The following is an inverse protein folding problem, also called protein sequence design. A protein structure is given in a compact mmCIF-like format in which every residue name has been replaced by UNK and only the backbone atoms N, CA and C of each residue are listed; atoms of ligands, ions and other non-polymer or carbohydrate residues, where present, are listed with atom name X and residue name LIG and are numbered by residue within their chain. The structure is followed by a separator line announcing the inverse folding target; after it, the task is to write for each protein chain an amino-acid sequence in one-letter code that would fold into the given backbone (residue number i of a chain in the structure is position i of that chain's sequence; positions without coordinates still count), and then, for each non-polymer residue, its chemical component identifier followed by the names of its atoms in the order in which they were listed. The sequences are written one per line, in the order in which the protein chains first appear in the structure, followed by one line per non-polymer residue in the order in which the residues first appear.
data_IF_780298166526
#
_entry.id   IF_780298166526
#
_cell.length_a   1.000
_cell.length_b   1.000
_cell.length_c   1.000
_cell.angle_alpha   90.00
_cell.angle_beta   90.00
_cell.angle_gamma   90.00
#
_symmetry.space_group_name_H-M   'P 1'
#
loop_
_entity.id
_entity.type
_entity.pdbx_description
1 polymer ?
#
# COMPACT_ATOMS: atom_id res chain seq x y z
N UNK A 1 -27.36 -12.83 36.66
CA UNK A 1 -27.36 -13.28 35.43
C UNK A 1 -26.89 -12.12 34.73
N UNK A 2 -25.84 -12.17 33.76
CA UNK A 2 -25.54 -10.86 32.69
C UNK A 2 -26.23 -10.91 31.72
N UNK A 3 -26.20 -9.76 30.53
CA UNK A 3 -26.65 -9.71 29.54
C UNK A 3 -25.31 -9.58 28.63
N UNK A 4 -25.39 -10.27 27.80
CA UNK A 4 -24.29 -10.15 26.59
C UNK A 4 -24.73 -9.63 25.16
N UNK A 5 -24.39 -9.25 24.73
CA UNK A 5 -24.56 -8.88 22.87
C UNK A 5 -24.70 -10.39 22.13
N UNK A 6 -25.61 -10.74 21.39
CA UNK A 6 -24.96 -12.21 20.41
C UNK A 6 -23.49 -11.42 19.10
N UNK A 7 -22.75 -12.35 18.72
CA UNK A 7 -21.69 -12.31 18.40
C UNK A 7 -22.08 -11.87 16.66
N UNK A 8 -23.41 -12.17 16.32
CA UNK A 8 -23.99 -12.39 15.19
C UNK A 8 -24.87 -11.16 14.93
N UNK A 9 -25.97 -11.60 15.32
CA UNK A 9 -27.12 -10.26 15.16
C UNK A 9 -26.74 -9.27 16.15
N UNK A 10 -26.08 -9.10 16.95
CA UNK A 10 -26.29 -7.93 18.26
C UNK A 10 -27.27 -8.08 19.19
N UNK A 11 -28.12 -9.17 19.17
CA UNK A 11 -29.28 -8.89 20.22
C UNK A 11 -28.81 -9.12 21.53
N UNK A 12 -29.83 -9.34 22.22
CA UNK A 12 -29.27 -9.57 23.88
C UNK A 12 -29.46 -10.61 24.03
N UNK A 13 -28.42 -11.25 25.02
CA UNK A 13 -28.59 -13.13 25.22
C UNK A 13 -28.66 -12.73 26.79
N UNK A 14 -29.32 -13.50 27.54
CA UNK A 14 -29.16 -13.31 29.17
C UNK A 14 -28.16 -14.70 29.23
N UNK A 15 -27.31 -14.80 30.08
CA UNK A 15 -26.76 -15.84 30.37
C UNK A 15 -26.02 -16.23 31.70
N UNK A 16 -26.58 -17.33 32.30
CA UNK A 16 -25.86 -17.71 33.75
C UNK A 16 -24.45 -18.02 34.05
N UNK A 17 -24.12 -17.98 35.04
CA UNK A 17 -22.16 -17.55 35.31
C UNK A 17 -21.75 -19.21 34.55
N UNK A 18 -22.62 -20.41 34.84
CA UNK A 18 -21.94 -21.25 34.24
C UNK A 18 -22.61 -22.07 32.81
N UNK A 19 -23.29 -21.12 32.13
CA UNK A 19 -23.62 -21.04 30.78
C UNK A 19 -22.46 -20.58 29.77
N UNK A 20 -21.76 -21.57 28.99
CA UNK A 20 -20.81 -21.90 27.93
C UNK A 20 -21.13 -21.79 26.41
N UNK A 21 -22.46 -22.34 26.52
CA UNK A 21 -23.00 -22.48 25.10
C UNK A 21 -24.51 -22.32 25.26
N UNK A 22 -24.67 -21.67 23.86
CA UNK A 22 -26.43 -21.80 23.81
C UNK A 22 -26.56 -21.02 22.34
N UNK A 23 -28.14 -21.36 22.41
CA UNK A 23 -29.19 -20.11 21.42
C UNK A 23 -29.41 -19.16 21.35
N UNK A 24 -28.95 -18.12 20.55
CA UNK A 24 -29.17 -16.72 20.66
C UNK A 24 -30.93 -16.62 19.96
N UNK A 25 -31.89 -16.47 20.81
CA UNK A 25 -33.02 -15.68 20.66
C UNK A 25 -33.65 -14.99 19.58
N UNK A 26 -33.03 -14.38 19.55
CA UNK A 26 -32.94 -13.43 18.12
C UNK A 26 -33.14 -14.05 17.20
N UNK A 27 -31.69 -14.44 16.79
CA UNK A 27 -31.56 -15.08 15.41
C UNK A 27 -31.34 -16.61 15.22
N UNK A 28 -31.83 -17.15 16.15
CA UNK A 28 -31.41 -18.98 16.38
C UNK A 28 -30.37 -19.12 16.05
N UNK A 29 -28.89 -18.42 16.11
CA UNK A 29 -27.67 -19.00 16.07
C UNK A 29 -26.80 -19.70 17.55
N UNK A 30 -26.22 -20.99 17.16
CA UNK A 30 -25.87 -21.62 18.32
C UNK A 30 -24.21 -20.58 18.70
N UNK A 31 -24.25 -20.58 19.83
CA UNK A 31 -22.65 -20.03 19.56
C UNK A 31 -22.56 -20.39 21.39
N UNK A 32 -20.93 -20.11 21.80
CA UNK A 32 -20.37 -20.30 22.56
C UNK A 32 -20.59 -18.67 23.52
N UNK A 33 -20.50 -18.99 24.92
CA UNK A 33 -20.26 -17.77 25.96
C UNK A 33 -19.13 -17.58 26.04
N UNK A 34 -19.11 -16.31 26.90
CA UNK A 34 -17.44 -16.29 27.78
C UNK A 34 -18.30 -16.67 29.04
N UNK A 35 -17.18 -16.67 30.07
CA UNK A 35 -17.37 -17.14 31.81
C UNK A 35 -17.75 -15.73 32.22
N UNK A 36 -18.88 -15.25 32.64
CA UNK A 36 -19.03 -13.68 32.79
C UNK A 36 -19.55 -14.05 34.23
N UNK A 37 -18.64 -13.47 35.22
CA UNK A 37 -18.83 -13.45 36.75
C UNK A 37 -18.89 -11.95 37.16
N UNK A 38 -18.55 -10.81 36.53
CA UNK A 38 -19.31 -9.41 36.70
C UNK A 38 -19.73 -9.00 35.47
N UNK A 39 -20.10 -7.99 35.80
CA UNK A 39 -20.34 -6.88 35.16
C UNK A 39 -19.39 -6.03 34.01
N UNK A 40 -18.38 -6.15 34.81
CA UNK A 40 -17.07 -5.37 33.87
C UNK A 40 -16.66 -6.30 33.04
N UNK A 41 -16.64 -7.84 33.16
CA UNK A 41 -15.84 -8.67 32.06
C UNK A 41 -17.05 -8.99 30.88
N UNK A 42 -18.49 -8.78 31.15
CA UNK A 42 -19.69 -9.14 30.24
C UNK A 42 -19.14 -7.41 29.27
N UNK A 43 -18.82 -6.36 30.28
CA UNK A 43 -19.28 -4.99 28.64
C UNK A 43 -17.89 -4.97 28.13
N UNK A 44 -16.77 -5.94 28.20
CA UNK A 44 -15.45 -5.71 28.16
C UNK A 44 -15.70 -6.80 26.23
N UNK A 45 -16.19 -7.61 26.56
CA UNK A 45 -17.32 -8.74 25.65
C UNK A 45 -18.34 -7.85 24.11
N UNK A 46 -19.10 -7.60 25.06
CA UNK A 46 -19.62 -6.47 24.86
C UNK A 46 -19.18 -5.47 23.57
N UNK A 47 -18.43 -4.98 24.00
CA UNK A 47 -17.80 -3.98 23.42
C UNK A 47 -16.93 -4.47 22.25
N UNK A 48 -16.10 -5.45 22.81
CA UNK A 48 -15.26 -6.41 21.77
C UNK A 48 -16.00 -6.68 20.76
N UNK A 49 -17.54 -7.59 21.04
CA UNK A 49 -18.18 -7.78 19.91
C UNK A 49 -18.75 -6.81 18.97
N UNK A 50 -19.04 -5.70 19.40
CA UNK A 50 -19.32 -4.22 19.18
C UNK A 50 -18.01 -4.46 17.99
N UNK A 51 -17.25 -3.58 18.32
CA UNK A 51 -15.65 -3.22 17.19
C UNK A 51 -15.92 -4.51 15.97
N UNK A 52 -15.97 -5.83 16.58
CA UNK A 52 -15.64 -6.75 15.37
C UNK A 52 -16.80 -6.64 14.74
N UNK A 53 -18.24 -6.30 14.91
CA UNK A 53 -19.74 -6.43 14.00
C UNK A 53 -18.81 -4.87 12.77
N UNK A 54 -18.75 -4.36 13.56
CA UNK A 54 -18.24 -2.79 12.71
C UNK A 54 -17.14 -2.97 11.60
N UNK A 55 -16.42 -3.90 11.58
CA UNK A 55 -15.08 -4.61 11.04
C UNK A 55 -14.20 -3.65 11.83
N UNK A 56 -14.28 -2.79 13.13
CA UNK A 56 -13.09 -2.42 13.17
C UNK A 56 -11.90 -3.58 14.77
N UNK A 57 -11.57 -4.45 13.66
CA UNK A 57 -10.95 -5.39 14.14
C UNK A 57 -9.45 -5.43 15.38
N UNK A 58 -8.63 -4.27 15.07
CA UNK A 58 -7.81 -4.17 15.64
C UNK A 58 -8.37 -3.82 16.58
N UNK A 59 -9.38 -2.39 16.66
CA UNK A 59 -9.82 -2.39 18.63
C UNK A 59 -10.58 -3.56 19.12
N UNK A 60 -11.24 -4.55 18.65
CA UNK A 60 -11.81 -5.98 18.97
C UNK A 60 -10.89 -6.61 19.74
N UNK A 61 -9.70 -6.91 18.96
CA UNK A 61 -8.50 -8.00 19.33
C UNK A 61 -8.18 -7.01 20.51
N UNK A 62 -7.96 -5.46 20.56
CA UNK A 62 -7.32 -4.93 21.84
C UNK A 62 -7.89 -5.18 23.15
N UNK A 63 -9.46 -5.35 22.77
CA UNK A 63 -10.12 -5.58 24.10
C UNK A 63 -10.39 -6.98 24.55
N UNK A 64 -10.37 -7.86 23.99
CA UNK A 64 -9.61 -9.47 24.02
C UNK A 64 -8.65 -9.85 24.96
N UNK A 65 -7.42 -9.58 23.66
CA UNK A 65 -6.35 -9.50 24.15
C UNK A 65 -5.84 -8.86 25.68
N UNK A 66 -7.07 -7.87 26.25
CA UNK A 66 -6.59 -7.64 27.52
C UNK A 66 -7.37 -8.03 28.79
N UNK A 67 -8.27 -8.90 28.22
CA UNK A 67 -9.08 -10.19 28.83
C UNK A 67 -8.28 -11.32 29.07
N UNK A 68 -7.61 -11.48 28.31
CA UNK A 68 -6.37 -12.71 28.51
C UNK A 68 -5.46 -12.56 28.80
N UNK A 69 -4.98 -11.13 28.92
CA UNK A 69 -3.81 -10.53 29.77
C UNK A 69 -4.77 -10.82 31.57
N UNK A 70 -5.73 -10.64 31.76
CA UNK A 70 -6.28 -10.88 33.48
C UNK A 70 -6.30 -12.16 33.34
N UNK A 71 -7.32 -13.33 32.33
CA UNK A 71 -7.11 -14.80 32.66
C UNK A 71 -6.87 -15.26 31.27
N UNK A 72 -5.43 -15.70 30.96
CA UNK A 72 -4.96 -16.17 30.20
C UNK A 72 -5.60 -18.11 30.32
N UNK A 73 -6.75 -18.27 30.64
CA UNK A 73 -7.11 -19.58 30.57
C UNK A 73 -8.88 -19.07 30.02
N UNK A 74 -8.96 -17.93 29.88
CA UNK A 74 -10.43 -18.24 29.07
C UNK A 74 -10.19 -18.39 27.63
N UNK A 75 -11.44 -19.50 27.35
CA UNK A 75 -11.29 -20.30 25.86
C UNK A 75 -11.96 -19.09 24.96
N UNK A 76 -12.81 -18.32 25.28
CA UNK A 76 -13.62 -17.03 24.79
C UNK A 76 -13.01 -16.00 24.20
N UNK A 77 -12.21 -15.73 25.11
CA UNK A 77 -11.50 -14.24 24.71
C UNK A 77 -10.25 -14.90 23.65
N UNK A 78 -9.41 -16.09 23.53
CA UNK A 78 -8.75 -16.92 22.66
C UNK A 78 -9.59 -16.96 21.23
N UNK A 79 -10.58 -17.35 21.76
CA UNK A 79 -11.56 -17.34 20.40
C UNK A 79 -11.62 -15.79 19.98
N UNK A 80 -12.06 -15.12 20.56
CA UNK A 80 -12.25 -13.94 19.60
C UNK A 80 -11.02 -13.16 19.43
N UNK A 81 -9.97 -13.07 19.82
CA UNK A 81 -8.55 -12.70 19.28
C UNK A 81 -8.35 -13.78 17.94
N UNK A 82 -8.80 -14.98 17.86
CA UNK A 82 -8.41 -15.84 16.49
C UNK A 82 -9.66 -15.43 15.61
N UNK A 83 -10.54 -14.88 15.99
CA UNK A 83 -11.79 -13.96 14.82
C UNK A 83 -11.36 -12.85 14.24
N UNK A 84 -10.62 -12.33 15.77
CA UNK A 84 -10.18 -10.57 15.03
C UNK A 84 -9.25 -10.69 13.82
N UNK A 85 -8.29 -11.41 14.42
CA UNK A 85 -6.95 -11.93 13.62
C UNK A 85 -6.91 -12.19 11.97
N UNK A 86 -8.11 -12.87 11.71
CA UNK A 86 -8.25 -13.25 10.43
C UNK A 86 -9.59 -12.58 9.94
N UNK A 87 -9.98 -11.32 10.71
CA UNK A 87 -11.07 -10.43 10.17
C UNK A 87 -12.72 -11.26 10.02
N UNK A 88 -12.94 -12.02 11.37
CA UNK A 88 -13.73 -12.97 11.27
C UNK A 88 -15.15 -11.97 11.13
N UNK A 89 -16.42 -11.84 10.26
CA UNK A 89 -17.36 -11.46 10.57
C UNK A 89 -18.35 -12.47 10.56
N UNK A 90 -19.53 -12.31 11.05
CA UNK A 90 -20.70 -13.27 10.23
C UNK A 90 -21.71 -12.38 9.93
N UNK A 91 -22.38 -13.08 8.90
CA UNK A 91 -23.46 -12.28 7.60
C UNK A 91 -24.44 -12.82 7.45
N UNK A 92 -25.34 -12.31 7.63
CA UNK A 92 -27.06 -13.21 7.26
C UNK A 92 -26.87 -13.95 5.65
N UNK A 93 -27.05 -15.26 5.57
CA UNK A 93 -26.97 -15.82 4.17
C UNK A 93 -28.94 -15.10 3.83
N UNK A 94 -28.66 -14.44 2.57
CA UNK A 94 -30.26 -14.18 2.09
C UNK A 94 -31.32 -15.40 2.40
N UNK A 95 -30.22 -16.75 1.80
CA UNK A 95 -31.15 -17.71 1.07
C UNK A 95 -31.76 -18.44 2.13
N UNK A 96 -30.79 -19.12 2.97
CA UNK A 96 -31.01 -20.19 4.67
C UNK A 96 -31.39 -19.29 5.38
N UNK A 97 -30.71 -17.78 6.17
CA UNK A 97 -31.41 -16.78 6.95
C UNK A 97 -29.97 -17.63 8.31
N UNK A 98 -28.48 -18.27 7.32
CA UNK A 98 -28.19 -18.37 8.39
C UNK A 98 -27.26 -17.72 8.63
N UNK A 99 -26.20 -17.46 9.87
CA UNK A 99 -24.87 -16.29 9.56
C UNK A 99 -23.82 -17.55 9.23
N UNK A 100 -23.45 -17.08 8.60
CA UNK A 100 -22.20 -17.70 7.77
C UNK A 100 -20.57 -16.69 8.22
N UNK A 101 -19.46 -16.91 8.22
CA UNK A 101 -18.50 -16.62 8.54
C UNK A 101 -17.78 -16.02 7.33
N UNK A 102 -16.99 -14.28 6.98
CA UNK A 102 -16.44 -13.99 6.24
C UNK A 102 -15.06 -14.20 6.77
N UNK A 103 -14.02 -13.92 6.25
CA UNK A 103 -12.69 -13.72 6.17
C UNK A 103 -12.33 -12.54 5.60
N UNK A 104 -12.20 -11.13 5.94
CA UNK A 104 -11.94 -10.27 5.77
C UNK A 104 -10.21 -9.82 5.57
N UNK A 105 -9.54 -10.34 6.41
CA UNK A 105 -8.10 -10.58 6.60
C UNK A 105 -7.84 -12.10 6.54
N UNK A 106 -7.89 -12.75 5.66
CA UNK A 106 -7.39 -14.01 5.31
C UNK A 106 -6.07 -13.94 5.04
N UNK A 107 -5.36 -14.99 5.55
CA UNK A 107 -3.81 -15.19 5.83
C UNK A 107 -3.62 -16.13 4.45
N UNK A 108 -2.13 -16.57 5.01
CA UNK A 108 -1.54 -17.84 4.08
C UNK A 108 -1.53 -18.49 5.22
N UNK A 109 -1.48 -17.97 6.83
CA UNK A 109 -1.40 -19.29 8.22
C UNK A 109 -2.58 -19.64 8.15
N UNK A 110 -2.79 -20.94 8.46
CA UNK A 110 -3.76 -21.86 8.63
C UNK A 110 -4.69 -21.79 9.95
N UNK A 111 -5.75 -21.09 9.90
CA UNK A 111 -6.53 -20.34 11.11
C UNK A 111 -6.86 -21.21 12.25
N UNK A 112 -6.56 -22.84 11.59
CA UNK A 112 -6.58 -24.13 12.16
C UNK A 112 -5.28 -24.24 13.36
N UNK A 113 -4.11 -23.65 12.87
CA UNK A 113 -3.31 -23.59 13.67
C UNK A 113 -2.54 -22.70 14.22
N UNK A 114 -4.08 -21.40 14.54
CA UNK A 114 -3.46 -20.27 15.59
C UNK A 114 -3.69 -20.51 16.87
N UNK A 115 -2.56 -20.09 17.31
CA UNK A 115 -2.59 -20.11 18.43
C UNK A 115 -3.69 -19.77 19.80
N UNK A 116 -4.22 -18.38 19.11
CA UNK A 116 -5.19 -18.34 20.17
C UNK A 116 -7.02 -19.39 20.10
N UNK A 117 -7.05 -19.28 18.60
CA UNK A 117 -7.83 -20.79 18.40
C UNK A 117 -7.43 -22.21 19.45
N UNK A 118 -5.95 -22.22 19.35
CA UNK A 118 -5.68 -23.98 19.73
C UNK A 118 -5.94 -23.80 21.60
N UNK A 119 -5.55 -22.41 21.92
CA UNK A 119 -5.65 -22.09 23.29
C UNK A 119 -7.39 -22.10 23.89
N UNK A 120 -8.15 -21.56 22.89
CA UNK A 120 -9.55 -22.05 23.13
C UNK A 120 -9.85 -23.55 23.41
N UNK A 121 -9.00 -24.32 22.11
CA UNK A 121 -9.99 -25.41 22.27
C UNK A 121 -9.12 -26.28 23.42
N UNK A 122 -8.13 -25.67 24.16
CA UNK A 122 -7.29 -26.52 25.31
C UNK A 122 -8.11 -26.03 26.71
N UNK A 123 -8.56 -24.92 27.17
CA UNK A 123 -9.11 -24.24 27.89
C UNK A 123 -10.62 -24.41 28.02
N UNK A 124 -11.48 -25.12 27.13
CA UNK A 124 -12.86 -25.22 26.76
C UNK A 124 -13.38 -26.38 27.68
N UNK A 125 -14.78 -26.62 28.11
CA UNK A 125 -15.06 -27.95 27.99
C UNK A 125 -15.60 -28.48 26.76
N UNK A 126 -15.88 -29.72 27.04
CA UNK A 126 -16.14 -31.02 25.67
C UNK A 126 -17.09 -30.22 24.66
N UNK A 127 -18.23 -29.70 25.69
CA UNK A 127 -19.42 -28.57 24.36
C UNK A 127 -19.10 -27.50 23.82
N UNK A 128 -18.39 -26.92 24.80
CA UNK A 128 -17.46 -25.55 23.81
C UNK A 128 -16.82 -25.75 22.80
N UNK A 129 -15.58 -26.68 23.07
CA UNK A 129 -14.81 -27.30 22.28
C UNK A 129 -15.18 -28.01 20.77
N UNK A 130 -16.31 -29.00 20.91
CA UNK A 130 -16.96 -28.94 19.74
C UNK A 130 -17.47 -27.61 19.00
N UNK A 131 -18.07 -26.91 19.43
CA UNK A 131 -18.82 -25.89 18.60
C UNK A 131 -17.59 -25.01 18.49
N UNK A 132 -16.13 -24.81 18.53
CA UNK A 132 -15.24 -24.15 18.16
C UNK A 132 -14.85 -25.03 16.70
N UNK A 133 -14.74 -25.89 17.32
CA UNK A 133 -14.24 -26.97 16.25
C UNK A 133 -15.04 -27.12 14.97
N UNK A 134 -16.50 -27.38 15.42
CA UNK A 134 -17.09 -26.84 13.93
C UNK A 134 -17.49 -25.54 13.13
N UNK A 135 -17.17 -24.67 13.42
CA UNK A 135 -17.62 -23.08 13.69
C UNK A 135 -15.45 -22.58 12.73
N UNK A 136 -14.38 -22.81 13.31
CA UNK A 136 -13.54 -23.37 12.81
C UNK A 136 -13.05 -24.09 11.53
N UNK A 137 -13.94 -25.14 11.67
CA UNK A 137 -14.13 -25.84 10.09
C UNK A 137 -14.66 -24.95 8.71
N UNK A 138 -15.95 -24.42 9.17
CA UNK A 138 -16.66 -23.28 8.60
C UNK A 138 -15.61 -22.28 7.91
N UNK A 139 -14.72 -21.66 8.98
CA UNK A 139 -13.89 -20.83 9.01
C UNK A 139 -12.56 -21.35 8.17
N UNK A 140 -12.16 -22.12 7.73
CA UNK A 140 -11.21 -22.76 7.08
C UNK A 140 -11.54 -22.91 5.43
N UNK A 141 -12.87 -23.61 5.29
CA UNK A 141 -13.21 -23.47 4.22
C UNK A 141 -13.88 -22.45 3.30
N UNK A 142 -13.62 -21.43 4.02
CA UNK A 142 -14.01 -19.88 3.58
C UNK A 142 -12.08 -19.65 3.38
N UNK A 143 -11.76 -19.54 4.36
CA UNK A 143 -9.90 -19.03 4.14
C UNK A 143 -9.41 -20.13 2.71
N UNK A 144 -10.03 -21.47 2.85
CA UNK A 144 -9.49 -21.96 1.64
C UNK A 144 -9.92 -21.57 0.41
N UNK A 145 -11.28 -21.32 -0.08
CA UNK A 145 -11.48 -20.42 -0.93
C UNK A 145 -11.22 -19.65 -1.46
N UNK A 146 -10.64 -18.91 -0.83
CA UNK A 146 -10.06 -17.48 -0.49
C UNK A 146 -8.99 -17.62 -0.86
N UNK A 147 -7.94 -18.69 -0.77
CA UNK A 147 -6.37 -18.94 -1.06
C UNK A 147 -6.28 -19.85 -2.59
N UNK A 148 -7.77 -20.34 -2.80
CA UNK A 148 -7.26 -20.86 -4.26
C UNK A 148 -8.14 -20.12 -5.22
N UNK A 149 -8.81 -19.16 -5.22
CA UNK A 149 -9.00 -18.13 -5.74
C UNK A 149 -7.32 -17.05 -5.82
N UNK A 150 -7.24 -16.55 -4.78
CA UNK A 150 -5.66 -16.16 -4.83
C UNK A 150 -4.36 -16.66 -6.04
N UNK A 151 -4.78 -17.96 -5.94
CA UNK A 151 -3.58 -18.94 -6.37
C UNK A 151 -4.09 -18.48 -8.67
N UNK A 152 -5.11 -18.65 -8.61
CA UNK A 152 -5.99 -18.56 -9.89
C UNK A 152 -5.71 -17.26 -10.28
N UNK A 153 -6.05 -16.08 -9.78
CA UNK A 153 -5.70 -14.74 -10.45
C UNK A 153 -4.13 -14.46 -10.41
N UNK A 154 -4.53 -13.72 -11.82
CA UNK A 154 -2.66 -13.19 -12.15
C UNK A 154 -2.85 -12.07 -11.20
N UNK A 155 -1.62 -11.97 -11.11
CA UNK A 155 -0.90 -10.99 -10.01
C UNK A 155 -1.10 -9.35 -10.44
N UNK A 156 -1.47 -8.44 -9.15
CA UNK A 156 -1.77 -7.32 -9.71
C UNK A 156 -0.29 -6.73 -9.35
N UNK A 157 0.11 -5.14 -10.20
CA UNK A 157 1.12 -4.57 -10.46
C UNK A 157 0.24 -3.36 -8.77
N UNK A 158 -0.92 -2.73 -9.04
CA UNK A 158 -0.81 -1.88 -8.00
C UNK A 158 -2.25 -1.91 -7.76
N UNK A 159 -2.57 -1.94 -6.46
CA UNK A 159 -3.98 -1.71 -5.46
C UNK A 159 -4.10 -0.06 -5.17
N UNK A 160 -5.40 0.13 -6.21
CA UNK A 160 -6.16 1.08 -5.46
C UNK A 160 -6.94 1.36 -4.42
N UNK A 161 -6.64 1.61 -3.17
CA UNK A 161 -7.64 1.83 -2.00
C UNK A 161 -8.18 3.41 -2.12
N UNK A 162 -9.57 3.11 -1.53
CA UNK A 162 -10.19 4.47 -1.53
C UNK A 162 -11.48 4.28 -1.23
N UNK A 163 -12.16 5.65 -0.42
CA UNK A 163 -13.63 5.45 -0.71
C UNK A 163 -14.52 5.74 -1.41
N UNK A 164 -14.97 4.12 -1.78
CA UNK A 164 -16.39 4.60 -3.01
C UNK A 164 -17.62 4.79 -2.80
N UNK A 165 -18.09 5.26 -1.75
CA UNK A 165 -19.35 5.87 -1.17
C UNK A 165 -19.44 6.75 -0.51
N UNK A 166 -20.24 8.20 -0.27
CA UNK A 166 -20.27 9.06 1.39
C UNK A 166 -21.58 8.26 1.93
N UNK A 167 -21.85 8.59 3.20
CA UNK A 167 -23.12 8.17 4.30
C UNK A 167 -24.25 7.97 3.38
N UNK A 168 -24.47 8.70 2.22
CA UNK A 168 -25.87 8.70 1.48
C UNK A 168 -25.90 7.44 -0.02
N UNK A 169 -24.65 6.89 0.00
CA UNK A 169 -24.45 5.71 -1.06
C UNK A 169 -23.82 6.86 -2.34
N UNK A 170 -23.97 7.86 -2.37
CA UNK A 170 -23.03 8.91 -3.41
C UNK A 170 -21.78 8.30 -4.14
N UNK A 171 -21.53 8.43 -5.08
CA UNK A 171 -19.55 8.08 -5.42
C UNK A 171 -19.14 9.68 -4.73
N UNK A 172 -18.02 9.08 -3.78
CA UNK A 172 -16.38 10.27 -3.46
C UNK A 172 -16.51 10.55 -4.87
N UNK A 173 -15.42 12.16 -4.48
CA UNK A 173 -14.43 12.58 -4.83
C UNK A 173 -13.23 11.72 -5.24
N UNK A 174 -13.04 10.75 -4.11
CA UNK A 174 -11.73 10.12 -4.05
C UNK A 174 -12.05 8.67 -5.05
N UNK A 175 -13.29 8.54 -4.98
CA UNK A 175 -13.36 6.88 -6.38
C UNK A 175 -13.52 8.00 -7.74
N UNK A 176 -13.80 9.20 -8.23
CA UNK A 176 -13.49 9.57 -9.48
C UNK A 176 -11.46 9.90 -9.71
N UNK A 177 -11.15 10.65 -8.50
CA UNK A 177 -9.67 10.32 -8.63
C UNK A 177 -8.98 9.05 -8.74
N UNK A 178 -9.42 8.04 -8.39
CA UNK A 178 -8.83 6.63 -7.87
C UNK A 178 -8.96 6.35 -9.44
N UNK A 179 -10.12 6.64 -10.00
CA UNK A 179 -10.11 6.34 -11.66
C UNK A 179 -9.48 6.74 -12.69
N UNK A 180 -9.00 8.07 -12.31
CA UNK A 180 -8.35 8.61 -13.15
C UNK A 180 -6.92 7.98 -12.90
N UNK A 181 -6.00 7.60 -11.99
CA UNK A 181 -5.03 7.62 -11.58
C UNK A 181 -5.35 5.68 -12.25
N UNK A 182 -6.29 4.82 -12.27
CA UNK A 182 -6.37 3.78 -12.57
C UNK A 182 -6.49 3.70 -14.44
N UNK A 183 -7.16 4.76 -14.83
CA UNK A 183 -6.70 4.73 -16.19
C UNK A 183 -5.42 5.26 -16.80
N UNK A 184 -4.51 6.07 -15.94
CA UNK A 184 -3.19 6.45 -16.35
C UNK A 184 -2.30 5.47 -15.98
N UNK A 185 -2.65 4.41 -15.17
CA UNK A 185 -1.77 2.86 -15.19
C UNK A 185 -2.23 2.11 -16.02
N UNK A 186 -2.99 2.09 -16.28
CA UNK A 186 -3.46 0.93 -17.55
C UNK A 186 -3.25 1.13 -18.73
N UNK A 187 -3.34 2.23 -19.35
CA UNK A 187 -3.05 2.78 -20.48
C UNK A 187 -1.23 2.50 -20.91
N UNK A 188 -0.59 2.61 -19.47
CA UNK A 188 0.85 1.91 -19.69
C UNK A 188 0.73 0.79 -19.54
N UNK A 189 0.04 -0.16 -19.36
CA UNK A 189 0.44 -1.42 -19.59
C UNK A 189 0.49 -2.33 -17.67
N UNK A 190 0.19 -1.40 -17.02
CA UNK A 190 0.03 -2.04 -15.77
C UNK A 190 -1.20 -2.93 -15.19
N UNK A 191 -0.92 -3.57 -14.48
CA UNK A 191 -2.46 -4.43 -14.10
C UNK A 191 -2.18 -3.91 -12.58
N UNK A 192 -3.97 -3.49 -12.73
CA UNK A 192 -4.21 -2.59 -11.27
C UNK A 192 -5.43 -3.17 -11.25
N UNK A 193 -5.65 -3.13 -9.87
CA UNK A 193 -6.85 -3.49 -9.10
C UNK A 193 -7.65 -2.07 -8.59
N UNK A 194 -8.80 -1.88 -9.29
CA UNK A 194 -9.54 -0.95 -8.83
C UNK A 194 -10.99 -1.22 -8.68
N UNK A 195 -11.14 -1.89 -7.45
CA UNK A 195 -12.51 -2.26 -7.14
C UNK A 195 -13.75 -2.23 -8.02
N UNK A 196 -14.35 -1.30 -8.12
CA UNK A 196 -15.39 -0.77 -9.07
C UNK A 196 -15.13 -1.16 -10.63
N UNK A 197 -14.09 -1.24 -11.45
CA UNK A 197 -14.25 -1.79 -12.25
C UNK A 197 -13.78 -3.40 -12.74
N UNK A 198 -12.55 -3.71 -11.17
CA UNK A 198 -12.18 -4.89 -11.28
C UNK A 198 -13.17 -6.11 -11.19
N UNK A 199 -14.42 -5.34 -10.08
CA UNK A 199 -15.26 -6.47 -9.73
C UNK A 199 -16.18 -6.75 -10.19
N UNK A 200 -16.14 -5.86 -11.34
CA UNK A 200 -17.64 -5.74 -12.29
C UNK A 200 -18.26 -6.61 -12.91
N UNK A 201 -16.79 -7.28 -13.51
CA UNK A 201 -17.19 -8.42 -14.25
C UNK A 201 -17.00 -9.85 -13.35
N UNK A 202 -17.43 -9.23 -12.28
CA UNK A 202 -17.03 -10.41 -11.14
C UNK A 202 -18.95 -10.97 -10.64
N UNK A 203 -19.88 -10.22 -11.11
CA UNK A 203 -21.38 -10.24 -10.78
C UNK A 203 -21.53 -11.59 -10.03
N UNK A 204 -22.16 -11.84 -8.98
CA UNK A 204 -22.54 -12.83 -8.42
C UNK A 204 -21.50 -13.85 -7.62
N UNK A 205 -20.03 -13.33 -7.71
CA UNK A 205 -19.50 -13.85 -6.94
C UNK A 205 -19.07 -12.96 -5.52
N UNK A 206 -18.37 -13.99 -4.41
CA UNK A 206 -17.67 -13.16 -3.50
C UNK A 206 -16.46 -12.06 -4.04
N UNK A 207 -16.45 -10.88 -3.22
CA UNK A 207 -15.67 -9.76 -4.06
C UNK A 207 -14.34 -10.26 -2.98
N UNK A 208 -14.24 -10.82 -1.60
CA UNK A 208 -12.94 -11.16 -0.86
C UNK A 208 -11.86 -11.84 -1.09
N UNK A 209 -12.37 -12.44 -2.09
CA UNK A 209 -11.30 -13.54 -2.58
C UNK A 209 -9.86 -12.82 -3.55
N UNK A 210 -10.88 -12.10 -4.42
CA UNK A 210 -10.61 -11.05 -5.48
C UNK A 210 -9.66 -10.14 -4.66
N UNK A 211 -10.22 -9.21 -4.01
CA UNK A 211 -9.67 -8.01 -2.72
C UNK A 211 -8.63 -8.88 -1.88
N UNK A 212 -8.11 -10.07 -1.52
CA UNK A 212 -7.20 -10.66 -0.84
C UNK A 212 -6.13 -11.12 -2.07
N UNK A 213 -6.38 -11.78 -2.98
CA UNK A 213 -5.25 -11.67 -4.68
C UNK A 213 -5.10 -10.58 -4.79
N UNK A 214 -5.51 -9.67 -4.64
CA UNK A 214 -4.68 -8.07 -4.89
C UNK A 214 -4.00 -7.52 -4.33
N UNK A 215 -4.43 -7.32 -3.00
CA UNK A 215 -3.50 -6.70 -1.76
C UNK A 215 -2.68 -7.57 -1.69
N UNK A 216 -2.29 -8.98 -1.83
CA UNK A 216 -1.28 -10.01 -1.69
C UNK A 216 -0.14 -9.57 -3.22
N UNK A 217 -0.92 -10.05 -4.39
CA UNK A 217 -0.14 -9.73 -5.19
C UNK A 217 0.85 -8.31 -5.32
N UNK A 218 0.05 -6.90 -5.75
CA UNK A 218 0.43 -5.63 -5.69
C UNK A 218 1.81 -5.79 -4.86
N UNK A 219 2.59 -4.90 -5.65
CA UNK A 219 4.03 -4.57 -5.61
C UNK A 219 3.65 -2.88 -4.82
N UNK A 220 2.25 -2.47 -5.70
CA UNK A 220 2.58 -0.57 -4.76
C UNK A 220 0.78 -0.85 -4.74
N UNK A 221 0.58 -0.28 -2.95
CA UNK A 221 -0.48 0.28 -3.29
C UNK A 221 -0.95 2.12 -2.88
N UNK A 222 -1.82 2.26 -3.81
CA UNK A 222 -1.91 3.51 -3.40
C UNK A 222 -3.16 3.90 -3.39
N UNK A 223 -3.21 4.98 -2.17
CA UNK A 223 -4.03 5.37 -1.07
C UNK A 223 -4.51 6.52 -1.55
N UNK A 224 -6.14 7.09 -2.00
CA UNK A 224 -6.71 8.32 -1.99
C UNK A 224 -7.92 8.62 -1.90
N UNK A 225 -7.19 10.04 -0.86
CA UNK A 225 -8.55 10.23 -0.19
C UNK A 225 -8.17 11.86 -0.26
N UNK A 226 -10.07 12.71 -0.04
CA UNK A 226 -9.48 13.97 0.17
C UNK A 226 -10.66 14.40 1.22
N UNK A 227 -10.74 13.59 2.46
CA UNK A 227 -10.78 13.68 3.77
C UNK A 227 -9.96 13.16 4.17
N UNK A 228 -9.83 13.53 5.53
CA UNK A 228 -9.60 12.67 6.95
C UNK A 228 -9.97 11.03 7.36
N UNK A 229 -11.20 11.63 7.30
CA UNK A 229 -12.22 10.58 7.64
C UNK A 229 -12.05 9.29 6.28
N UNK A 230 -12.01 9.43 5.52
CA UNK A 230 -11.85 8.72 4.59
C UNK A 230 -11.12 7.85 4.28
N UNK A 231 -9.50 8.12 4.53
CA UNK A 231 -8.53 7.91 5.32
C UNK A 231 -9.10 6.48 6.41
N UNK A 232 -9.61 6.95 6.81
CA UNK A 232 -10.04 6.03 8.58
C UNK A 232 -11.17 5.39 8.51
N UNK A 233 -11.77 5.18 7.12
CA UNK A 233 -13.28 4.56 6.69
C UNK A 233 -12.77 3.26 7.34
N UNK A 234 -13.54 2.12 7.44
CA UNK A 234 -13.39 0.78 8.16
C UNK A 234 -12.73 -0.32 7.28
N UNK A 235 -13.20 0.04 5.84
CA UNK A 235 -12.72 -0.97 4.83
C UNK A 235 -11.26 -0.10 4.13
N UNK A 236 -10.96 1.33 3.97
CA UNK A 236 -10.02 1.74 3.65
C UNK A 236 -9.07 1.25 4.16
N UNK A 237 -9.32 1.75 5.97
CA UNK A 237 -8.29 1.46 6.89
C UNK A 237 -7.66 0.18 7.18
N UNK A 238 -8.35 -0.58 7.37
CA UNK A 238 -8.24 -2.27 7.21
C UNK A 238 -7.59 -2.76 6.14
N UNK A 239 -8.15 -1.92 4.88
CA UNK A 239 -6.66 -2.61 3.70
C UNK A 239 -5.33 -2.17 3.44
N UNK A 240 -5.25 -0.87 3.67
CA UNK A 240 -3.61 -0.10 4.04
C UNK A 240 -3.21 -0.19 5.00
N UNK A 241 -4.14 -0.35 6.18
CA UNK A 241 -3.47 -1.63 7.54
C UNK A 241 -2.55 -2.87 7.15
N UNK A 242 -3.25 -3.66 6.75
CA UNK A 242 -2.86 -4.55 6.06
C UNK A 242 -1.58 -4.55 5.07
N UNK A 243 -1.36 -3.70 4.20
CA UNK A 243 -0.48 -3.82 3.34
C UNK A 243 0.68 -3.02 3.83
N UNK A 244 0.51 -2.25 4.96
CA UNK A 244 1.49 -1.77 5.80
C UNK A 244 2.18 -2.81 6.47
N UNK A 245 1.65 -3.81 7.01
CA UNK A 245 2.12 -5.27 7.54
C UNK A 245 2.69 -6.12 6.85
N UNK A 246 2.47 -5.82 5.58
CA UNK A 246 2.76 -6.82 4.72
C UNK A 246 4.46 -5.83 4.65
N UNK A 247 4.13 -4.62 3.75
CA UNK A 247 5.03 -4.37 3.59
C UNK A 247 6.79 -3.91 4.46
N UNK A 248 6.08 -4.32 5.81
CA UNK A 248 7.19 -4.72 6.76
C UNK A 248 7.95 -5.59 7.00
N UNK A 249 7.21 -6.83 6.44
CA UNK A 249 7.96 -7.84 5.87
C UNK A 249 8.53 -8.51 4.55
N UNK A 250 8.00 -7.57 3.69
CA UNK A 250 8.46 -6.97 1.99
C UNK A 250 8.89 -6.22 1.67
N UNK A 251 10.13 -5.72 1.82
CA UNK A 251 10.34 -4.93 1.35
C UNK A 251 10.69 -3.71 -0.17
N UNK A 252 10.00 -5.08 -0.81
CA UNK A 252 9.50 -4.81 -2.08
C UNK A 252 8.36 -4.18 -2.49
N UNK A 253 7.79 -4.19 -1.70
CA UNK A 253 6.13 -3.23 -1.78
C UNK A 253 6.29 -2.00 -0.95
N UNK A 254 5.23 -1.08 -1.78
CA UNK A 254 5.28 -0.02 -1.67
C UNK A 254 4.24 0.74 -1.10
N UNK A 255 3.54 1.93 -0.14
CA UNK A 255 2.18 2.59 -0.33
C UNK A 255 2.59 4.08 -0.45
N UNK A 256 2.00 4.09 -1.03
CA UNK A 256 1.61 5.99 -1.65
C UNK A 256 0.79 6.45 -1.05
N UNK A 257 0.58 7.06 -0.14
CA UNK A 257 -0.55 8.12 -0.08
C UNK A 257 -0.92 9.38 -0.67
N UNK A 258 -2.16 9.61 -1.28
CA UNK A 258 -2.41 10.59 -2.09
C UNK A 258 -3.66 11.03 -1.86
N UNK A 259 -3.25 12.68 -1.48
CA UNK A 259 -4.07 13.48 -0.71
C UNK A 259 -4.55 14.69 -1.41
N UNK A 260 -5.81 15.20 -1.32
CA UNK A 260 -5.78 16.56 -1.95
C UNK A 260 -7.34 16.97 -1.28
N UNK A 261 -7.29 18.51 -1.01
CA UNK A 261 -8.56 19.29 -0.72
C UNK A 261 -8.09 19.33 0.81
N UNK A 262 -7.57 19.09 1.45
CA UNK A 262 -6.79 18.62 3.43
C UNK A 262 -5.83 18.85 3.49
N UNK A 263 -5.15 19.60 4.13
CA UNK A 263 -3.65 19.40 5.19
C UNK A 263 -3.09 18.04 5.11
N UNK A 264 -2.22 17.87 5.03
CA UNK A 264 -0.85 16.61 4.69
C UNK A 264 -0.87 16.06 6.01
N UNK A 265 -0.80 17.11 7.03
CA UNK A 265 -0.69 16.70 8.71
C UNK A 265 -1.98 16.15 8.86
N UNK A 266 -3.18 16.11 8.58
CA UNK A 266 -4.06 15.15 9.14
C UNK A 266 -4.66 13.94 8.71
N UNK A 267 -3.09 13.71 7.88
CA UNK A 267 -3.19 12.06 7.47
C UNK A 267 -3.16 11.18 8.47
N UNK A 268 -3.81 10.09 8.67
CA UNK A 268 -3.64 8.98 9.84
C UNK A 268 -2.05 8.61 10.00
N UNK A 269 -1.35 8.88 11.38
CA UNK A 269 -0.05 9.11 12.03
C UNK A 269 0.73 8.04 10.98
N UNK A 270 0.10 6.55 10.73
CA UNK A 270 0.87 5.24 9.96
C UNK A 270 1.14 5.70 8.36
N UNK A 271 0.25 6.70 8.13
CA UNK A 271 0.66 7.22 6.61
C UNK A 271 1.48 8.71 6.34
N UNK A 272 1.40 9.64 7.60
CA UNK A 272 1.73 10.80 7.50
C UNK A 272 3.56 10.27 7.47
N UNK A 273 4.04 9.25 7.87
CA UNK A 273 5.52 9.21 7.98
C UNK A 273 6.29 8.67 6.29
N UNK A 274 4.79 8.38 5.51
CA UNK A 274 5.12 7.89 4.09
C UNK A 274 5.80 9.26 2.86
N UNK A 275 6.10 8.95 1.70
CA UNK A 275 6.05 10.04 1.45
C UNK A 275 4.57 9.56 0.44
N UNK A 276 4.03 11.37 0.35
CA UNK A 276 2.84 11.13 0.22
C UNK A 276 2.41 12.08 -1.06
N UNK A 277 1.69 11.78 -1.81
CA UNK A 277 1.31 12.98 -3.16
C UNK A 277 -0.05 13.96 -2.98
N UNK A 278 0.52 14.96 -3.18
CA UNK A 278 -0.48 16.04 -3.76
C UNK A 278 -1.24 15.85 -4.70
N UNK A 279 -1.98 15.79 -5.04
CA UNK A 279 -3.10 15.58 -6.27
C UNK A 279 -3.16 16.93 -6.78
N UNK A 280 -3.60 18.25 -5.95
CA UNK A 280 -3.59 19.32 -6.52
C UNK A 280 -2.41 20.13 -7.46
N UNK A 281 -1.48 19.44 -6.95
CA UNK A 281 -0.06 19.96 -7.64
C UNK A 281 -0.18 19.54 -9.88
N UNK A 282 0.17 20.48 -10.27
CA UNK A 282 0.25 20.16 -11.55
C UNK A 282 1.34 18.96 -12.05
N UNK A 283 0.93 17.84 -12.66
CA UNK A 283 2.05 17.22 -12.78
C UNK A 283 2.05 15.72 -12.23
N UNK A 284 0.99 15.78 -10.77
CA UNK A 284 1.27 14.70 -10.14
C UNK A 284 1.16 13.68 -10.53
N UNK A 285 0.07 13.35 -11.53
CA UNK A 285 -0.24 11.74 -12.37
C UNK A 285 1.00 11.38 -12.66
N UNK A 286 1.88 12.39 -13.50
CA UNK A 286 2.93 12.14 -14.07
C UNK A 286 4.24 11.60 -12.81
N UNK A 287 4.03 12.02 -12.03
CA UNK A 287 5.24 12.07 -10.96
C UNK A 287 4.80 11.09 -10.24
N UNK A 288 3.40 10.48 -9.81
CA UNK A 288 3.17 9.17 -9.23
C UNK A 288 3.58 7.82 -10.07
N UNK A 289 3.16 8.21 -11.24
CA UNK A 289 3.16 6.90 -12.13
C UNK A 289 4.10 6.61 -12.65
N UNK A 290 5.67 7.76 -13.04
CA UNK A 290 6.86 7.32 -12.89
C UNK A 290 7.11 7.01 -11.50
N UNK A 291 7.40 6.95 -10.29
CA UNK A 291 7.71 6.60 -9.16
C UNK A 291 6.81 5.17 -8.54
N UNK A 292 5.47 4.96 -9.74
CA UNK A 292 5.04 3.80 -9.79
C UNK A 292 6.11 2.56 -10.60
N UNK A 293 6.28 2.81 -11.70
CA UNK A 293 6.96 2.75 -12.68
C UNK A 293 8.46 2.21 -12.46
N UNK A 294 9.26 2.57 -11.56
CA UNK A 294 10.27 3.16 -11.21
C UNK A 294 10.78 1.38 -10.10
N UNK A 295 9.55 1.33 -9.12
CA UNK A 295 9.24 0.57 -8.15
C UNK A 295 9.20 -0.84 -8.71
N UNK A 296 8.15 -1.29 -10.03
CA UNK A 296 7.62 -2.30 -10.86
C UNK A 296 8.63 -2.66 -11.39
N UNK A 297 9.38 -1.65 -12.16
CA UNK A 297 10.62 -2.19 -13.70
C UNK A 297 12.05 -2.84 -12.09
N UNK A 298 12.29 -2.16 -11.12
CA UNK A 298 13.41 -2.54 -10.63
C UNK A 298 13.28 -3.70 -10.49
N UNK A 299 12.55 -4.65 -10.53
CA UNK A 299 12.87 -6.21 -10.27
C UNK A 299 12.66 -6.82 -11.59
N UNK A 300 12.99 -6.22 -12.96
CA UNK A 300 12.60 -6.23 -14.34
C UNK A 300 14.30 -6.85 -15.24
N UNK A 301 14.97 -6.65 -14.39
CA UNK A 301 16.23 -6.38 -15.36
C UNK A 301 16.53 -7.82 -16.10
N UNK A 302 16.71 -8.46 -17.24
CA UNK A 302 17.15 -9.76 -17.68
C UNK A 302 18.54 -10.27 -17.03
N UNK A 303 18.65 -11.13 -16.65
CA UNK A 303 19.81 -12.06 -16.23
C UNK A 303 21.03 -11.35 -17.33
N UNK A 304 22.13 -11.08 -16.34
CA UNK A 304 23.08 -10.41 -16.66
C UNK A 304 23.93 -10.82 -18.30
N UNK A 305 23.84 -10.10 -18.94
CA UNK A 305 24.66 -10.09 -20.03
C UNK A 305 26.11 -9.20 -19.37
N UNK A 306 27.41 -9.80 -19.81
CA UNK A 306 28.86 -9.26 -18.81
C UNK A 306 29.05 -8.00 -19.33
N UNK A 307 29.59 -7.67 -17.43
CA UNK A 307 29.67 -5.99 -17.62
C UNK A 307 30.25 -5.08 -18.28
N UNK A 308 29.48 -4.24 -19.03
CA UNK A 308 30.15 -2.13 -19.45
C UNK A 308 29.28 -1.90 -18.24
N UNK A 309 30.39 -1.20 -17.56
CA UNK A 309 30.61 -0.39 -16.87
C UNK A 309 29.63 0.83 -17.11
N UNK A 310 28.10 0.69 -16.38
CA UNK A 310 27.44 1.81 -16.34
C UNK A 310 27.31 2.90 -15.20
N UNK A 311 27.80 3.70 -15.15
CA UNK A 311 28.29 4.83 -13.85
C UNK A 311 26.45 5.11 -13.45
N UNK A 312 26.60 4.89 -11.95
CA UNK A 312 25.30 5.60 -11.46
C UNK A 312 25.11 6.94 -11.58
N UNK A 313 24.14 7.01 -12.43
CA UNK A 313 24.00 8.48 -12.33
C UNK A 313 22.78 9.16 -11.44
N UNK A 314 22.69 9.73 -10.32
CA UNK A 314 21.54 10.37 -9.38
C UNK A 314 20.80 11.57 -10.23
N UNK A 315 19.50 11.37 -8.99
CA UNK A 315 18.35 11.94 -9.96
C UNK A 315 18.50 13.49 -9.95
N UNK A 316 19.86 14.10 -9.48
CA UNK A 316 20.36 15.53 -9.73
C UNK A 316 20.87 15.96 -11.19
N UNK A 317 20.20 14.67 -12.38
CA UNK A 317 20.78 15.31 -14.22
C UNK A 317 19.58 15.37 -14.67
N UNK A 318 18.56 15.40 -14.43
CA UNK A 318 17.59 15.75 -15.48
C UNK A 318 17.31 17.66 -15.53
N UNK A 319 17.85 18.21 -14.71
CA UNK A 319 18.05 19.89 -14.35
C UNK A 319 19.46 20.37 -15.33
N UNK A 320 20.00 19.41 -14.80
CA UNK A 320 21.60 19.64 -15.35
C UNK A 320 21.44 19.35 -16.94
N UNK A 321 21.33 18.35 -17.55
CA UNK A 321 20.96 17.64 -19.32
C UNK A 321 19.83 19.02 -19.61
N UNK A 322 18.99 19.49 -19.32
CA UNK A 322 18.04 20.85 -19.80
C UNK A 322 18.92 21.72 -20.00
N UNK A 323 19.90 22.36 -19.25
CA UNK A 323 21.10 23.24 -19.18
C UNK A 323 21.64 23.18 -20.16
N UNK A 324 22.23 21.76 -20.12
CA UNK A 324 23.30 21.51 -21.36
C UNK A 324 22.81 21.54 -22.96
N UNK A 325 21.33 20.98 -22.71
CA UNK A 325 20.53 21.06 -24.23
C UNK A 325 20.61 22.70 -24.65
N UNK A 326 20.25 23.40 -23.62
CA UNK A 326 19.84 24.65 -23.70
C UNK A 326 20.92 25.59 -24.59
N UNK A 327 22.03 25.29 -23.75
CA UNK A 327 23.47 25.63 -23.82
C UNK A 327 23.86 25.07 -25.40
N UNK A 328 23.63 23.90 -26.04
CA UNK A 328 24.34 23.66 -27.04
C UNK A 328 23.14 24.44 -28.21
N UNK A 329 21.68 24.46 -28.01
CA UNK A 329 20.87 25.22 -28.94
C UNK A 329 21.51 26.59 -28.96
N UNK A 330 22.01 27.63 -28.36
CA UNK A 330 22.38 28.86 -27.68
C UNK A 330 23.72 28.43 -28.84
N UNK A 331 24.60 27.50 -28.87
CA UNK A 331 26.10 27.70 -29.56
C UNK A 331 25.92 27.69 -31.05
N UNK A 332 24.54 26.85 -31.40
CA UNK A 332 24.15 26.86 -32.52
C UNK A 332 23.74 27.97 -33.55
N UNK A 333 22.93 28.83 -32.78
CA UNK A 333 22.68 29.99 -32.93
C UNK A 333 23.49 31.57 -32.66
N UNK A 334 24.73 30.98 -32.18
CA UNK A 334 25.54 32.16 -32.14
C UNK A 334 25.37 32.95 -31.48
N UNK A 335 25.00 32.52 -30.21
CA UNK A 335 24.47 33.39 -29.04
C UNK A 335 25.39 32.91 -27.99
N UNK A 336 26.56 33.44 -27.86
CA UNK A 336 27.70 32.84 -26.85
C UNK A 336 27.53 32.79 -25.53
N UNK A 337 26.91 34.32 -25.38
CA UNK A 337 27.05 34.67 -23.65
C UNK A 337 25.87 34.13 -23.26
N UNK A 338 24.52 33.70 -23.75
CA UNK A 338 23.73 32.73 -23.51
C UNK A 338 23.85 31.48 -23.72
N UNK A 339 24.74 30.83 -24.12
CA UNK A 339 25.60 29.43 -24.16
C UNK A 339 26.11 29.04 -23.31
N UNK A 340 27.56 30.07 -22.48
CA UNK A 340 28.14 30.34 -21.25
C UNK A 340 27.37 30.12 -19.97
N UNK A 341 26.09 31.33 -20.10
CA UNK A 341 25.25 31.02 -19.03
C UNK A 341 24.89 29.66 -18.55
N UNK A 342 23.99 29.37 -19.34
CA UNK A 342 23.02 27.87 -19.58
C UNK A 342 24.16 26.96 -19.46
N UNK A 343 25.97 26.83 -19.51
CA UNK A 343 26.60 25.92 -19.08
C UNK A 343 26.80 26.14 -17.71
N UNK A 344 27.40 27.46 -17.33
CA UNK A 344 27.67 27.74 -15.81
C UNK A 344 25.83 27.17 -15.16
N UNK A 345 25.41 27.71 -15.46
CA UNK A 345 24.17 26.83 -14.17
C UNK A 345 23.56 25.79 -14.10
N UNK A 346 24.31 24.63 -15.51
CA UNK A 346 24.76 23.56 -15.40
C UNK A 346 25.71 22.68 -14.60
N UNK A 347 26.90 23.84 -14.24
CA UNK A 347 27.64 23.38 -13.17
C UNK A 347 27.49 24.08 -11.87
N UNK A 348 26.67 24.93 -11.68
CA UNK A 348 26.12 25.18 -10.58
C UNK A 348 25.36 24.13 -9.57
N UNK A 349 24.43 23.23 -10.58
CA UNK A 349 23.78 21.81 -10.07
C UNK A 349 24.98 20.41 -10.39
N UNK A 350 25.77 20.31 -11.06
CA UNK A 350 26.63 19.41 -11.10
C UNK A 350 28.36 20.05 -11.80
N UNK A 351 29.32 20.20 -10.49
CA UNK A 351 30.22 20.48 -10.87
C UNK A 351 31.70 19.74 -11.81
N UNK A 352 30.90 18.44 -11.59
CA UNK A 352 31.94 17.45 -12.60
C UNK A 352 31.43 17.58 -13.56
N UNK A 353 30.06 18.25 -14.24
CA UNK A 353 29.82 17.78 -15.65
C UNK A 353 30.83 18.12 -17.01
N UNK A 354 31.51 17.28 -17.27
CA UNK A 354 32.48 17.20 -18.40
C UNK A 354 31.77 18.06 -19.76
N UNK A 355 30.68 17.84 -19.76
CA UNK A 355 29.69 18.27 -21.25
C UNK A 355 29.76 19.92 -21.19
N UNK A 356 29.25 20.34 -19.68
CA UNK A 356 29.10 21.88 -19.03
C UNK A 356 30.45 22.27 -19.63
N UNK A 357 32.16 22.14 -19.19
CA UNK A 357 32.98 22.18 -19.40
C UNK A 357 33.15 22.48 -20.75
N UNK A 358 32.56 21.64 -21.84
CA UNK A 358 33.38 21.65 -23.06
C UNK A 358 32.48 22.35 -23.24
N UNK A 359 31.08 22.87 -23.16
CA UNK A 359 30.18 24.25 -23.95
C UNK A 359 30.62 25.26 -23.78
N UNK A 360 31.34 25.29 -22.10
CA UNK A 360 31.82 26.85 -22.06
C UNK A 360 32.64 26.90 -22.79
N UNK A 361 34.04 25.86 -22.77
CA UNK A 361 35.21 26.43 -24.07
C UNK A 361 34.59 26.74 -25.43
N UNK A 362 33.47 25.74 -25.72
CA UNK A 362 32.86 26.08 -27.20
C UNK A 362 32.12 27.70 -27.32
N UNK A 363 31.59 27.82 -26.22
CA UNK A 363 31.18 29.71 -26.12
C UNK A 363 32.09 30.92 -25.85
N UNK A 364 33.48 30.50 -25.27
CA UNK A 364 34.72 31.49 -25.09
C UNK A 364 35.03 31.67 -26.67
N UNK A 365 35.43 30.14 -27.60
CA UNK A 365 35.91 30.03 -28.77
C UNK A 365 35.39 30.88 -29.77
N UNK A 366 33.85 30.99 -29.61
CA UNK A 366 32.50 31.26 -30.44
C UNK A 366 32.86 30.46 -31.48
N UNK A 367 32.43 29.21 -31.16
CA UNK A 367 32.66 27.98 -32.06
C UNK A 367 31.22 26.89 -31.98
N UNK A 368 30.63 26.82 -32.75
CA UNK A 368 29.26 26.19 -32.55
C UNK A 368 29.29 24.67 -32.15
N UNK A 369 30.59 23.60 -32.88
CA UNK A 369 30.21 22.71 -32.07
C UNK A 369 32.01 22.45 -32.58
N UNK A 370 33.00 21.50 -32.15
CA UNK A 370 33.82 20.46 -32.10
C UNK A 370 34.82 21.30 -33.03
N UNK A 371 34.08 20.69 -34.10
CA UNK A 371 34.84 20.80 -35.43
C UNK A 371 35.30 21.97 -35.70
N UNK A 372 34.49 23.31 -35.57
CA UNK A 372 34.52 24.04 -35.25
C UNK A 372 36.04 24.79 -34.45
N UNK A 373 35.89 24.02 -33.27
CA UNK A 373 36.51 24.67 -32.79
C UNK A 373 38.69 24.13 -33.16
N UNK A 374 38.32 22.86 -33.44
CA UNK A 374 39.86 22.13 -33.90
C UNK A 374 40.25 23.24 -35.00
N UNK A 375 39.25 23.99 -36.00
CA UNK A 375 39.57 24.49 -37.12
C UNK A 375 40.43 25.83 -36.66
N UNK A 376 39.80 26.78 -35.30
CA UNK A 376 40.01 27.64 -34.72
C UNK A 376 41.37 28.06 -34.44
N UNK A 377 42.10 29.24 -34.12
CA UNK A 377 43.17 29.98 -33.42
C UNK A 377 43.13 29.99 -32.39
N UNK A 378 42.20 29.69 -31.12
CA UNK A 378 41.58 29.20 -30.24
C UNK A 378 42.41 28.36 -29.36
N UNK A 379 42.96 26.83 -30.24
CA UNK A 379 43.74 25.79 -29.63
C UNK A 379 44.75 26.40 -29.85
N UNK A 380 45.51 26.85 -30.61
CA UNK A 380 47.01 27.39 -30.52
C UNK A 380 47.05 28.02 -29.45
N UNK A 381 46.44 28.97 -28.66
CA UNK A 381 46.62 29.70 -27.84
C UNK A 381 46.68 28.44 -26.21
N UNK A 382 46.00 27.70 -26.00
CA UNK A 382 45.57 26.50 -24.93
C UNK A 382 46.72 25.95 -24.01
N UNK A 383 48.19 26.25 -24.12
CA UNK A 383 49.13 25.75 -23.59
C UNK A 383 49.05 26.50 -21.67
N UNK A 384 48.62 27.68 -21.56
CA UNK A 384 48.09 28.39 -20.21
C UNK A 384 46.72 28.24 -19.57
N UNK A 385 45.86 27.84 -20.27
CA UNK A 385 44.29 27.48 -19.86
C UNK A 385 44.29 25.89 -19.69
N UNK A 386 45.14 24.99 -19.89
CA UNK A 386 44.87 23.58 -20.02
C UNK A 386 44.95 23.28 -18.39
N UNK A 387 45.79 24.36 -17.70
CA UNK A 387 46.28 24.64 -16.42
C UNK A 387 45.14 24.65 -15.14
N UNK A 388 44.60 24.71 -15.85
CA UNK A 388 43.04 25.43 -14.47
C UNK A 388 42.04 24.20 -14.52
N UNK A 389 42.11 23.44 -15.48
CA UNK A 389 41.03 22.34 -15.33
C UNK A 389 41.26 21.18 -14.00
N UNK A 390 40.59 20.70 -13.22
CA UNK A 390 40.16 19.72 -12.54
C UNK A 390 41.26 18.61 -13.25
N UNK A 391 41.86 17.91 -12.44
CA UNK A 391 42.64 16.52 -13.16
C UNK A 391 41.97 15.60 -13.38
N UNK A 392 40.91 15.55 -13.42
CA UNK A 392 39.70 14.50 -13.79
C UNK A 392 39.47 14.63 -15.42
N UNK A 393 38.98 15.75 -15.90
CA UNK A 393 39.53 15.97 -17.32
C UNK A 393 40.19 15.94 -18.39
N UNK A 394 41.59 15.80 -17.88
CA UNK A 394 42.91 15.97 -18.43
C UNK A 394 43.21 14.53 -18.95
N UNK A 395 42.32 13.20 -18.26
CA UNK A 395 42.44 11.83 -18.63
C UNK A 395 41.66 11.28 -19.92
N UNK A 396 40.50 12.20 -19.97
CA UNK A 396 39.66 11.79 -20.72
C UNK A 396 39.90 12.71 -22.35
N UNK A 397 40.66 13.54 -22.45
CA UNK A 397 41.51 14.27 -23.36
C UNK A 397 42.43 13.05 -24.13
N UNK A 398 42.87 12.16 -24.05
CA UNK A 398 43.98 11.90 -24.23
C UNK A 398 43.38 10.29 -25.18
N UNK A 399 41.83 10.29 -25.22
CA UNK A 399 41.14 9.09 -25.76
C UNK A 399 40.81 8.90 -27.52
N UNK A 400 40.57 10.48 -27.40
CA UNK A 400 39.63 10.88 -29.40
C UNK A 400 41.07 11.51 -30.02
#
# INVERSE_FOLDING_TARGET
MAIIKCKMCGGDIEISQDKTFGVCECCGSTMTFPKVDDDQRAAAFNRGNYFRRIGEFDKALAVYEHIVEEDNTDAEAHWCCALCRYGIEYVEDPTSHEYLPTCHRASFDNFLEDVDYQAALQYSDGITKRQYEKDAAKIAEVQHGILATCQNEQPFDVFICYKESDENGSRTKDSTLAQEIYYQLTDQGRRVFFARITLEDKVGAEYEPYIFAALNSAKVMVVVGTKPEYFNAVWVKNEWSRFLAMMKKDRSKLLLPCYRDMDPYDLPEALSVLQSYDMSKIGFIQDLTRGISKVLDAGKQPAAKPKETVVVQNVANTNVTAQIKRGNMALADGEWEQAKTFFNQALDMDAECAEAYLGLALGEAHCANLDALQKSSWIQSMPRRAAQLPYRSKTNCRMY
#
